data_IF_563216308599
#
_entry.id   IF_563216308599
#
_cell.length_a   1.000
_cell.length_b   1.000
_cell.length_c   1.000
_cell.angle_alpha   90.00
_cell.angle_beta   90.00
_cell.angle_gamma   90.00
#
_symmetry.space_group_name_H-M   'P 1'
#
loop_
_entity.id
_entity.type
_entity.pdbx_description
1 polymer ?
#
# COMPACT_ATOMS: atom_id res chain seq x y z
N UNK A 1 -22.87 -10.56 -17.44
CA UNK A 1 -22.91 -10.12 -15.83
C UNK A 1 -21.93 -11.00 -14.95
N UNK A 2 -20.84 -9.95 -14.38
CA UNK A 2 -19.93 -10.60 -13.47
C UNK A 2 -20.57 -10.27 -12.31
N UNK A 3 -21.15 -10.77 -11.45
CA UNK A 3 -21.21 -10.60 -9.97
C UNK A 3 -20.32 -10.81 -9.18
N UNK A 4 -19.84 -9.20 -9.45
CA UNK A 4 -18.71 -8.83 -8.20
C UNK A 4 -19.57 -9.10 -6.92
N UNK A 5 -19.18 -10.70 -6.19
CA UNK A 5 -19.04 -10.61 -4.75
C UNK A 5 -18.31 -9.55 -4.41
N UNK A 6 -19.06 -8.45 -3.75
CA UNK A 6 -18.03 -7.58 -3.11
C UNK A 6 -17.05 -8.33 -1.64
N UNK A 7 -16.15 -8.29 -1.75
CA UNK A 7 -15.03 -9.32 -1.10
C UNK A 7 -15.30 -8.50 0.25
N UNK A 8 -15.52 -9.69 1.42
CA UNK A 8 -15.55 -8.95 3.02
C UNK A 8 -14.15 -7.87 2.75
N UNK A 9 -14.53 -6.86 4.18
CA UNK A 9 -13.43 -5.42 4.45
C UNK A 9 -12.24 -6.76 4.88
N UNK A 10 -12.30 -7.69 5.31
CA UNK A 10 -11.73 -8.79 6.19
C UNK A 10 -11.10 -9.53 5.37
N UNK A 11 -11.77 -10.20 4.26
CA UNK A 11 -10.96 -10.75 2.82
C UNK A 11 -10.02 -9.83 2.12
N UNK A 12 -9.53 -8.54 2.29
CA UNK A 12 -8.68 -7.75 1.68
C UNK A 12 -7.84 -7.37 2.79
N UNK A 13 -7.76 -7.43 4.01
CA UNK A 13 -7.06 -7.73 5.20
C UNK A 13 -6.22 -8.95 5.05
N UNK A 14 -6.82 -10.44 4.71
CA UNK A 14 -5.85 -11.09 4.84
C UNK A 14 -5.33 -11.62 3.47
N UNK A 15 -6.04 -10.85 2.34
CA UNK A 15 -5.29 -10.70 1.19
C UNK A 15 -3.75 -9.43 1.09
N UNK A 16 -4.04 -8.65 1.85
CA UNK A 16 -3.13 -7.93 2.76
C UNK A 16 -1.96 -8.40 2.56
N UNK A 17 -2.06 -9.31 3.98
CA UNK A 17 -0.85 -9.93 4.73
C UNK A 17 -0.71 -10.86 4.44
N UNK A 18 -0.75 -11.79 2.69
CA UNK A 18 -0.80 -12.80 2.40
C UNK A 18 0.52 -11.86 1.18
N UNK A 19 -0.18 -11.28 0.66
CA UNK A 19 0.84 -9.94 0.14
C UNK A 19 2.00 -9.41 0.12
N UNK A 20 1.84 -8.79 1.49
CA UNK A 20 2.95 -8.37 2.73
C UNK A 20 3.98 -9.71 2.53
N UNK A 21 3.60 -10.77 2.93
CA UNK A 21 4.40 -11.75 3.74
C UNK A 21 5.21 -12.16 1.90
N UNK A 22 4.38 -12.29 0.90
CA UNK A 22 5.05 -12.82 -0.35
C UNK A 22 5.90 -11.57 -1.20
N UNK A 23 5.40 -10.47 -1.16
CA UNK A 23 6.31 -9.13 -1.93
C UNK A 23 6.56 -8.35 -1.02
N UNK A 24 6.64 -8.06 -0.04
CA UNK A 24 6.65 -6.81 1.00
C UNK A 24 7.94 -6.01 0.66
N UNK A 25 9.00 -6.93 0.07
CA UNK A 25 10.28 -6.29 0.21
C UNK A 25 10.62 -5.76 -1.20
N UNK A 26 9.30 -5.64 -1.99
CA UNK A 26 9.33 -4.96 -3.68
C UNK A 26 8.22 -4.16 -3.51
N UNK A 27 7.32 -4.27 -2.80
CA UNK A 27 6.10 -3.14 -2.94
C UNK A 27 6.95 -2.37 -1.86
N UNK A 28 7.67 -2.00 -1.29
CA UNK A 28 8.07 -1.72 0.27
C UNK A 28 7.09 -1.65 1.24
N UNK A 29 6.41 -2.66 1.63
CA UNK A 29 5.42 -2.83 2.26
C UNK A 29 3.41 -2.24 2.50
N UNK A 30 3.45 -1.83 3.36
CA UNK A 30 1.86 -1.86 3.79
C UNK A 30 1.88 -0.59 4.76
N UNK A 31 0.80 0.85 4.16
CA UNK A 31 0.77 1.55 5.21
C UNK A 31 -0.78 1.16 5.85
N UNK A 32 -0.55 0.78 7.05
CA UNK A 32 -1.74 -0.08 7.92
C UNK A 32 -2.76 0.74 8.93
N UNK A 33 -3.74 1.92 8.54
CA UNK A 33 -4.81 2.73 9.57
C UNK A 33 -5.50 1.77 10.24
N UNK A 34 -5.19 1.55 11.69
CA UNK A 34 -5.82 0.87 12.96
C UNK A 34 -5.46 1.19 13.63
N UNK A 35 -6.52 1.22 14.73
CA UNK A 35 -6.63 1.81 15.94
C UNK A 35 -5.39 0.76 16.83
N UNK A 36 -5.56 0.79 17.71
CA UNK A 36 -4.22 0.35 18.67
C UNK A 36 -5.60 -0.93 19.33
N UNK A 37 -5.42 -2.16 18.94
CA UNK A 37 -6.37 -3.01 19.66
C UNK A 37 -6.30 -4.42 18.99
N UNK A 38 -7.08 -5.49 19.44
CA UNK A 38 -6.60 -6.85 19.29
C UNK A 38 -7.20 -7.31 17.53
N UNK A 39 -7.44 -7.03 16.71
CA UNK A 39 -8.11 -6.62 15.45
C UNK A 39 -6.46 -6.96 14.71
N UNK A 40 -5.75 -5.17 15.27
CA UNK A 40 -4.68 -5.12 14.49
C UNK A 40 -3.32 -6.14 15.41
N UNK A 41 -3.71 -6.45 16.32
CA UNK A 41 -2.79 -7.48 16.50
C UNK A 41 -2.53 -8.99 16.22
N UNK A 42 -3.97 -9.26 16.27
CA UNK A 42 -3.84 -10.68 15.44
C UNK A 42 -4.02 -10.23 13.79
N UNK A 43 -4.06 -9.25 12.75
CA UNK A 43 -3.72 -8.98 11.42
C UNK A 43 -2.13 -9.06 11.88
N UNK A 44 -1.02 -8.18 12.71
CA UNK A 44 0.34 -8.82 12.96
C UNK A 44 0.55 -9.94 12.59
N UNK A 45 0.06 -10.59 13.72
CA UNK A 45 0.07 -12.48 13.69
C UNK A 45 0.04 -12.88 12.79
N UNK A 46 -0.88 -12.74 11.81
CA UNK A 46 -1.08 -12.93 10.52
C UNK A 46 -0.11 -12.84 9.45
N UNK A 47 0.18 -11.81 9.88
CA UNK A 47 1.63 -11.59 8.28
C UNK A 47 3.22 -12.35 9.31
N UNK A 48 2.88 -12.50 10.34
CA UNK A 48 4.38 -12.92 11.22
C UNK A 48 4.07 -14.55 10.62
N UNK A 49 2.96 -15.36 11.14
CA UNK A 49 2.86 -16.72 10.69
C UNK A 49 2.88 -17.11 9.33
N UNK A 50 2.46 -16.03 8.18
CA UNK A 50 2.79 -16.08 6.83
C UNK A 50 4.08 -16.34 6.34
N UNK A 51 4.57 -14.97 7.01
CA UNK A 51 6.33 -14.81 6.75
C UNK A 51 6.90 -15.23 7.45
N UNK A 52 6.91 -16.24 8.23
CA UNK A 52 7.62 -17.43 9.09
C UNK A 52 9.05 -17.43 8.90
N UNK A 53 9.65 -17.16 7.65
CA UNK A 53 11.07 -17.20 7.82
C UNK A 53 11.94 -15.92 7.30
N UNK A 54 10.72 -14.89 7.45
CA UNK A 54 11.45 -13.52 7.62
C UNK A 54 11.10 -13.26 8.99
N UNK A 55 12.01 -12.26 9.65
CA UNK A 55 12.01 -11.99 11.24
C UNK A 55 11.23 -9.92 10.78
N UNK A 56 10.33 -10.35 11.84
CA UNK A 56 9.89 -8.80 12.19
C UNK A 56 10.54 -7.98 13.80
N UNK A 57 10.32 -6.56 13.41
CA UNK A 57 10.89 -6.11 14.24
C UNK A 57 10.33 -4.70 13.79
N UNK A 58 9.85 -3.97 15.52
CA UNK A 58 9.07 -3.37 15.75
C UNK A 58 9.85 -2.01 15.82
N UNK A 59 10.24 -0.80 15.35
CA UNK A 59 10.97 0.68 15.76
C UNK A 59 9.67 1.61 16.18
N UNK A 60 10.27 1.77 17.21
CA UNK A 60 9.34 3.12 18.39
C UNK A 60 9.47 4.59 17.52
N UNK A 61 8.47 5.15 17.49
CA UNK A 61 8.10 6.46 16.65
C UNK A 61 9.47 7.52 17.24
N UNK A 62 9.97 7.55 18.77
CA UNK A 62 10.90 8.50 19.04
C UNK A 62 12.34 7.61 18.95
N UNK A 63 12.91 6.59 18.01
CA UNK A 63 13.88 6.11 17.91
C UNK A 63 15.01 7.12 18.01
N UNK A 64 16.03 7.14 18.61
CA UNK A 64 17.37 8.16 18.25
C UNK A 64 17.94 7.94 16.93
N UNK A 65 18.44 8.99 16.17
CA UNK A 65 18.87 8.63 15.06
C UNK A 65 19.94 7.50 15.23
N UNK A 66 21.25 7.42 16.21
CA UNK A 66 21.94 7.34 16.44
C UNK A 66 21.53 5.84 16.53
N UNK A 67 20.83 5.42 17.29
CA UNK A 67 20.24 4.54 17.11
C UNK A 67 19.75 3.25 15.99
N UNK A 68 19.41 4.22 15.73
CA UNK A 68 18.20 3.89 14.13
C UNK A 68 19.52 3.66 13.12
N UNK A 69 20.55 4.45 12.89
CA UNK A 69 21.92 4.49 11.69
C UNK A 69 22.55 3.52 12.12
N UNK A 70 23.11 3.58 13.20
CA UNK A 70 24.65 3.06 14.16
C UNK A 70 25.49 4.26 13.62
N UNK A 71 26.65 3.97 14.43
CA UNK A 71 27.58 5.27 14.25
C UNK A 71 29.07 4.78 14.81
N UNK A 72 29.90 4.93 15.57
CA UNK A 72 30.89 4.64 16.50
C UNK A 72 30.56 3.59 17.71
N UNK A 73 30.94 2.64 17.81
CA UNK A 73 31.43 1.39 18.91
C UNK A 73 32.37 2.19 19.53
N UNK A 74 31.61 2.86 20.94
CA UNK A 74 33.42 3.37 21.28
C UNK A 74 33.85 2.26 22.32
N UNK A 75 33.50 1.35 22.92
CA UNK A 75 33.84 -0.12 23.93
C UNK A 75 34.56 -0.27 22.52
N UNK A 76 34.68 -0.91 21.52
CA UNK A 76 35.40 -1.67 20.92
C UNK A 76 36.74 -0.40 19.81
N UNK A 77 36.15 0.59 19.92
CA UNK A 77 37.24 1.99 19.13
C UNK A 77 37.89 1.82 20.92
N UNK A 78 37.81 2.01 21.60
CA UNK A 78 38.72 2.04 23.03
C UNK A 78 39.29 0.77 22.92
N UNK A 79 39.05 -0.21 22.86
CA UNK A 79 39.91 -1.31 22.57
C UNK A 79 40.62 -1.38 21.69
N UNK A 80 40.47 -1.13 20.50
CA UNK A 80 41.27 -1.91 19.25
C UNK A 80 41.80 -0.24 18.94
N UNK A 81 41.44 1.03 19.42
CA UNK A 81 42.61 1.90 18.99
C UNK A 81 42.34 2.78 17.53
N UNK A 82 40.96 1.83 16.93
CA UNK A 82 40.80 2.50 15.83
C UNK A 82 38.95 2.84 15.72
N UNK A 83 38.54 3.73 15.29
CA UNK A 83 36.80 3.56 14.75
C UNK A 83 36.68 2.53 14.47
N UNK A 84 35.48 2.50 14.93
CA UNK A 84 34.82 0.96 14.48
C UNK A 84 33.45 1.12 14.66
N UNK A 85 32.89 0.52 13.61
CA UNK A 85 31.61 1.42 13.27
C UNK A 85 30.59 0.56 13.80
N UNK A 86 29.51 0.97 14.50
CA UNK A 86 27.94 0.06 14.90
C UNK A 86 27.31 0.03 14.36
N UNK A 87 26.23 -1.38 13.67
CA UNK A 87 25.48 -1.40 12.92
C UNK A 87 24.02 -0.98 14.08
N UNK A 88 23.37 0.13 12.98
CA UNK A 88 22.09 0.71 13.17
C UNK A 88 21.18 -0.66 13.20
N UNK A 89 19.61 0.03 13.65
CA UNK A 89 18.88 -0.91 13.60
C UNK A 89 17.94 -1.22 12.40
N UNK A 90 18.38 -0.12 11.33
CA UNK A 90 18.05 -0.30 9.98
C UNK A 90 18.76 -1.62 9.18
N UNK A 91 20.59 -1.16 9.26
CA UNK A 91 21.35 -2.49 8.73
C UNK A 91 20.89 -3.49 9.85
N UNK A 92 20.53 -4.15 11.02
CA UNK A 92 20.16 -5.33 12.05
C UNK A 92 18.83 -5.58 10.88
N UNK A 93 18.22 -4.88 10.56
CA UNK A 93 16.29 -4.97 9.96
C UNK A 93 16.29 -5.31 8.48
N UNK A 94 18.06 -5.94 7.69
CA UNK A 94 18.15 -6.05 6.07
C UNK A 94 17.33 -7.63 6.37
N UNK A 95 16.27 -7.64 5.35
CA UNK A 95 15.35 -8.78 4.79
C UNK A 95 14.62 -9.07 6.03
N UNK A 96 14.18 -7.75 6.51
CA UNK A 96 13.16 -7.85 7.89
C UNK A 96 12.07 -7.42 7.25
N UNK A 97 10.51 -7.51 8.01
CA UNK A 97 9.42 -7.05 7.89
C UNK A 97 9.85 -6.01 9.09
N UNK A 98 9.82 -4.86 8.88
CA UNK A 98 9.97 -3.58 10.15
C UNK A 98 8.03 -2.91 10.24
N UNK A 99 8.18 -3.14 11.38
CA UNK A 99 6.83 -2.31 12.17
C UNK A 99 7.38 -1.05 12.77
N UNK A 100 6.85 -0.25 11.72
CA UNK A 100 6.87 1.66 12.58
C UNK A 100 5.59 1.62 13.09
N UNK A 101 6.10 1.80 14.31
CA UNK A 101 4.67 1.97 15.61
C UNK A 101 4.30 3.50 15.46
N UNK A 102 2.76 3.91 15.20
CA UNK A 102 2.67 5.51 15.27
C UNK A 102 3.19 6.40 14.00
N UNK A 103 3.08 6.05 12.56
CA UNK A 103 3.70 6.20 11.85
C UNK A 103 3.50 7.79 11.48
N UNK A 104 2.34 8.17 11.60
CA UNK A 104 1.94 9.51 11.90
C UNK A 104 2.49 10.44 12.90
N UNK A 105 3.75 9.72 13.60
CA UNK A 105 4.44 10.58 14.89
C UNK A 105 5.69 10.30 14.82
N UNK A 106 6.27 9.52 13.30
CA UNK A 106 7.62 9.60 12.87
C UNK A 106 8.26 11.43 12.66
N UNK A 107 8.95 11.34 13.17
CA UNK A 107 9.96 12.64 12.84
C UNK A 107 10.96 12.38 11.37
N UNK A 108 10.04 13.45 10.97
CA UNK A 108 10.94 14.19 9.78
C UNK A 108 11.96 13.15 9.24
N UNK A 109 13.28 13.49 10.39
CA UNK A 109 14.61 12.41 10.07
C UNK A 109 14.35 10.98 9.84
N UNK A 110 13.55 10.68 10.76
CA UNK A 110 13.54 8.99 11.09
C UNK A 110 12.75 8.59 9.41
N UNK A 111 11.67 9.40 9.28
CA UNK A 111 10.94 9.14 7.63
C UNK A 111 11.33 8.97 6.58
N UNK A 112 12.72 10.31 6.50
CA UNK A 112 13.74 10.34 5.34
C UNK A 112 14.23 9.15 5.65
N UNK A 113 14.86 8.50 6.63
CA UNK A 113 15.76 7.07 6.65
C UNK A 113 14.83 5.92 6.14
N UNK A 114 14.16 5.69 6.82
CA UNK A 114 13.29 4.82 6.00
C UNK A 114 12.93 4.97 4.57
N UNK A 115 12.84 6.52 4.06
CA UNK A 115 12.56 6.37 2.52
C UNK A 115 14.16 5.82 1.97
N UNK A 116 14.93 6.30 2.55
CA UNK A 116 15.46 6.07 1.82
C UNK A 116 16.27 4.30 1.68
N UNK A 117 16.17 3.74 2.47
CA UNK A 117 16.13 2.13 2.87
C UNK A 117 14.93 1.81 1.80
N UNK A 118 13.69 2.32 1.61
CA UNK A 118 13.14 1.51 0.93
C UNK A 118 13.06 1.91 -0.26
N UNK A 119 13.87 3.07 -0.68
CA UNK A 119 14.27 3.41 -2.25
C UNK A 119 15.24 2.56 -2.73
N UNK A 120 16.82 2.88 -1.76
CA UNK A 120 18.03 2.12 -2.61
C UNK A 120 18.75 0.63 -1.35
N UNK A 121 17.84 0.10 -0.62
CA UNK A 121 17.91 -0.90 -0.29
C UNK A 121 19.31 -1.16 0.84
N UNK A 122 19.59 0.35 0.62
CA UNK A 122 20.88 0.67 1.86
C UNK A 122 20.85 2.00 2.43
N UNK A 123 21.58 2.18 3.20
CA UNK A 123 21.76 3.65 4.04
C UNK A 123 23.08 3.85 4.06
N UNK A 124 23.28 4.93 4.65
CA UNK A 124 24.55 5.70 4.26
C UNK A 124 24.88 6.06 5.52
N UNK A 125 26.00 5.78 6.60
CA UNK A 125 26.33 6.93 7.50
C UNK A 125 27.89 7.73 7.27
N UNK A 126 27.44 9.19 7.45
CA UNK A 126 28.62 9.83 6.96
C UNK A 126 28.70 10.71 8.41
N UNK A 127 29.42 10.07 9.28
CA UNK A 127 29.54 10.63 10.25
C UNK A 127 30.98 10.03 11.61
N UNK A 128 31.20 10.99 12.48
CA UNK A 128 32.36 11.27 13.35
C UNK A 128 33.52 10.22 12.32
N UNK A 129 33.71 10.87 11.40
CA UNK A 129 34.96 10.09 10.58
C UNK A 129 34.88 8.68 10.06
N UNK A 130 33.47 8.26 9.99
CA UNK A 130 33.07 6.82 9.69
C UNK A 130 32.05 7.39 7.84
N UNK A 131 32.64 6.67 7.13
CA UNK A 131 31.70 6.36 6.24
C UNK A 131 31.60 4.92 5.89
N UNK A 132 30.40 4.76 5.81
CA UNK A 132 30.02 3.59 5.77
C UNK A 132 28.48 3.19 4.79
N UNK A 133 28.17 2.34 4.09
CA UNK A 133 27.08 1.67 3.58
C UNK A 133 26.79 0.21 4.38
N UNK A 134 25.71 0.66 4.51
CA UNK A 134 24.94 -0.69 4.98
C UNK A 134 23.54 -1.33 4.39
N UNK A 135 23.76 -2.64 3.73
CA UNK A 135 22.64 -3.09 3.47
C UNK A 135 21.65 -2.69 4.04
N UNK A 136 20.11 -2.16 4.24
CA UNK A 136 18.81 -2.22 4.67
C UNK A 136 17.74 -2.58 3.41
N UNK A 137 17.41 -3.40 3.03
CA UNK A 137 16.45 -4.16 3.08
C UNK A 137 15.54 -4.28 3.17
N UNK A 138 14.15 -3.61 3.09
CA UNK A 138 13.11 -4.25 4.12
C UNK A 138 11.52 -4.37 3.42
N UNK A 139 10.45 -4.85 4.25
CA UNK A 139 9.51 -4.14 3.70
C UNK A 139 8.93 -3.73 5.43
N UNK A 140 8.34 -2.44 5.20
CA UNK A 140 7.48 -1.49 6.10
C UNK A 140 6.42 -1.75 5.91
N UNK A 141 5.80 -2.16 7.71
CA UNK A 141 4.59 -1.87 8.34
C UNK A 141 4.46 -0.50 8.65
N UNK A 142 3.81 0.06 8.33
CA UNK A 142 3.36 1.84 9.11
C UNK A 142 2.46 1.64 9.34
N UNK A 143 2.26 1.21 11.02
CA UNK A 143 0.75 1.78 11.81
C UNK A 143 0.74 2.68 12.14
N UNK A 144 -0.46 3.13 11.63
CA UNK A 144 -1.07 4.99 11.55
C UNK A 144 -2.06 4.68 12.55
N UNK A 145 -2.11 5.25 13.60
CA UNK A 145 -2.95 5.52 14.82
C UNK A 145 -3.47 6.90 14.55
N UNK A 146 -3.36 7.98 13.35
CA UNK A 146 -3.87 9.01 13.42
C UNK A 146 -5.27 8.41 13.49
N UNK A 147 -5.74 10.22 13.91
CA UNK A 147 -7.50 10.72 13.77
C UNK A 147 -7.43 11.30 12.17
N UNK A 148 -8.57 12.02 11.99
CA UNK A 148 -9.17 12.23 11.09
C UNK A 148 -7.96 13.85 10.30
N UNK A 149 -7.32 14.53 11.32
CA UNK A 149 -5.95 15.52 11.09
C UNK A 149 -4.57 15.19 11.49
N UNK A 150 -4.22 13.98 11.68
CA UNK A 150 -3.31 12.79 11.87
C UNK A 150 -2.93 11.86 10.79
N UNK A 151 -1.80 12.00 10.33
CA UNK A 151 -1.74 10.79 8.92
C UNK A 151 -0.32 10.73 9.07
N UNK A 152 0.00 9.22 8.56
CA UNK A 152 1.71 8.92 8.08
C UNK A 152 1.84 10.41 6.82
N UNK A 153 3.69 10.44 7.27
CA UNK A 153 4.27 11.09 6.11
C UNK A 153 3.86 11.06 4.62
N UNK A 154 3.51 11.79 3.87
CA UNK A 154 3.13 11.11 2.33
C UNK A 154 4.19 10.82 1.55
N UNK A 155 5.56 11.00 2.05
CA UNK A 155 6.74 10.26 1.04
C UNK A 155 6.90 9.33 1.58
N UNK A 156 6.55 8.71 2.80
CA UNK A 156 6.64 7.32 3.49
C UNK A 156 5.45 6.69 2.81
N UNK A 157 4.25 6.79 2.90
CA UNK A 157 3.00 6.19 2.32
C UNK A 157 2.81 6.34 0.73
N UNK A 158 3.67 7.07 0.12
CA UNK A 158 3.74 6.73 -1.80
C UNK A 158 5.02 5.56 -1.68
N UNK A 159 5.47 5.60 -1.04
CA UNK A 159 6.95 4.14 -0.98
C UNK A 159 6.27 2.86 -0.49
N UNK A 160 5.04 2.60 0.21
CA UNK A 160 4.41 1.86 0.67
C UNK A 160 3.65 1.09 0.11
N UNK A 161 3.64 -0.25 -0.87
CA UNK A 161 2.48 -0.07 -1.85
C UNK A 161 0.92 -0.66 -1.67
N UNK A 162 0.80 -0.93 -0.73
CA UNK A 162 -0.44 -1.70 -0.25
C UNK A 162 -0.72 -0.36 0.78
N UNK A 163 -2.22 -0.14 0.80
CA UNK A 163 -2.73 0.71 1.91
C UNK A 163 -3.96 0.12 2.43
N UNK A 164 -3.61 -0.19 3.90
CA UNK A 164 -4.95 -1.52 4.35
C UNK A 164 -5.49 -0.49 5.46
N UNK A 165 -6.89 0.05 5.01
CA UNK A 165 -7.75 0.51 6.55
C UNK A 165 -8.90 -0.51 7.15
N UNK A 166 -8.27 -1.02 8.16
CA UNK A 166 -9.53 -1.79 9.05
C UNK A 166 -9.90 -0.28 10.65
N UNK A 167 -10.08 0.82 10.53
CA UNK A 167 -10.66 1.41 11.17
C UNK A 167 -12.27 1.20 11.61
N UNK A 168 -12.86 0.38 10.35
CA UNK A 168 -14.34 0.36 10.63
C UNK A 168 -14.66 -1.27 11.18
N UNK A 169 -13.51 -1.80 11.05
CA UNK A 169 -13.68 -3.32 11.18
C UNK A 169 -13.16 -3.75 12.46
N UNK A 170 -13.77 -4.38 13.37
CA UNK A 170 -13.74 -5.03 14.80
C UNK A 170 -13.33 -6.23 14.93
N UNK A 171 -12.61 -7.03 15.82
CA UNK A 171 -12.58 -8.46 16.21
C UNK A 171 -13.85 -9.58 15.89
N UNK A 172 -14.67 -9.11 15.49
CA UNK A 172 -15.91 -9.66 15.12
C UNK A 172 -16.09 -10.13 13.59
N UNK A 173 -15.60 -9.23 12.50
CA UNK A 173 -15.28 -9.45 11.94
C UNK A 173 -14.60 -9.90 10.58
N UNK A 174 -13.72 -10.27 11.95
CA UNK A 174 -12.41 -11.69 11.18
C UNK A 174 -13.18 -13.12 11.11
N UNK A 175 -13.12 -13.22 9.66
CA UNK A 175 -13.64 -14.80 8.99
C UNK A 175 -12.55 -15.42 8.75
N UNK A 176 -12.52 -16.64 8.38
CA UNK A 176 -12.17 -17.74 8.10
C UNK A 176 -10.47 -17.35 7.87
N UNK A 177 -9.32 -17.81 8.14
CA UNK A 177 -8.48 -17.91 7.01
C UNK A 177 -8.16 -18.10 5.55
N UNK A 178 -7.79 -17.50 5.41
CA UNK A 178 -7.96 -17.95 3.66
C UNK A 178 -6.42 -18.75 3.31
N UNK A 179 -5.51 -17.54 3.67
CA UNK A 179 -3.88 -18.32 3.71
C UNK A 179 -3.19 -19.34 4.71
N UNK A 180 -2.84 -20.69 3.90
CA UNK A 180 -2.17 -20.66 4.40
C UNK A 180 -0.22 -20.72 4.10
N UNK A 181 0.83 -21.15 5.13
CA UNK A 181 1.89 -20.61 4.65
C UNK A 181 2.52 -21.41 3.49
N UNK A 182 1.76 -23.04 3.21
CA UNK A 182 2.55 -23.46 2.15
C UNK A 182 1.70 -23.03 0.81
N UNK A 183 0.67 -22.03 0.98
CA UNK A 183 0.16 -21.61 -0.06
C UNK A 183 1.15 -19.73 -0.52
N UNK A 184 1.88 -19.46 0.40
CA UNK A 184 2.99 -18.53 0.02
C UNK A 184 4.54 -19.60 -0.53
N UNK A 185 4.73 -20.42 0.07
CA UNK A 185 5.88 -20.79 -0.20
C UNK A 185 5.58 -21.17 -2.03
N UNK A 186 4.69 -22.11 -2.02
CA UNK A 186 4.28 -22.23 -3.94
C UNK A 186 3.64 -20.78 -4.80
N UNK A 187 3.31 -19.49 -3.84
CA UNK A 187 3.51 -19.00 -4.94
C UNK A 187 4.61 -18.72 -4.96
N UNK A 188 5.86 -18.03 -3.79
CA UNK A 188 7.28 -18.08 -3.97
C UNK A 188 8.01 -18.41 -5.26
N UNK A 189 7.68 -19.83 -5.73
CA UNK A 189 8.37 -20.77 -6.12
C UNK A 189 7.55 -20.49 -7.50
N UNK A 190 6.44 -19.82 -7.61
CA UNK A 190 5.30 -19.45 -9.41
C UNK A 190 5.59 -17.76 -9.39
N UNK A 191 5.97 -17.18 -9.00
CA UNK A 191 5.94 -16.05 -9.19
C UNK A 191 6.34 -15.41 -10.10
N UNK A 192 8.04 -15.38 -10.46
CA UNK A 192 8.20 -15.60 -11.47
C UNK A 192 8.07 -15.66 -12.95
N UNK A 193 7.13 -17.02 -13.09
CA UNK A 193 6.70 -17.37 -14.08
C UNK A 193 5.48 -16.57 -14.25
N UNK A 194 4.61 -15.94 -13.73
CA UNK A 194 3.41 -15.24 -13.88
C UNK A 194 3.61 -13.78 -14.35
N UNK A 195 3.05 -13.92 -16.09
CA UNK A 195 2.35 -12.60 -16.92
C UNK A 195 1.43 -12.14 -16.63
N UNK A 196 1.83 -10.68 -16.44
CA UNK A 196 1.27 -9.56 -16.68
C UNK A 196 0.89 -9.37 -18.09
N UNK A 197 -0.38 -9.36 -19.00
CA UNK A 197 -0.47 -8.73 -20.53
C UNK A 197 -0.16 -7.21 -20.18
N UNK A 198 -0.14 -6.69 -21.10
CA UNK A 198 -0.01 -5.21 -21.41
C UNK A 198 -1.15 -4.58 -21.81
N UNK A 199 -1.96 -4.99 -21.67
CA UNK A 199 -3.55 -4.60 -21.99
C UNK A 199 -3.66 -4.43 -19.96
N UNK A 200 -3.52 -5.54 -19.19
CA UNK A 200 -3.50 -4.97 -17.31
C UNK A 200 -2.78 -3.92 -17.26
N UNK A 201 -1.22 -3.63 -18.04
CA UNK A 201 -0.78 -2.92 -17.35
C UNK A 201 -0.90 -1.49 -18.33
N UNK A 202 -1.48 -1.45 -18.94
CA UNK A 202 -2.31 0.10 -19.99
C UNK A 202 -3.68 0.27 -18.86
N UNK A 203 -4.08 -0.47 -18.62
CA UNK A 203 -5.15 -0.19 -17.81
C UNK A 203 -5.16 0.25 -16.20
N UNK A 204 -3.66 -0.11 -15.52
CA UNK A 204 -3.50 0.08 -14.55
C UNK A 204 -2.84 1.68 -14.51
N UNK A 205 -2.20 1.79 -15.54
CA UNK A 205 -1.52 2.95 -15.91
C UNK A 205 -2.63 4.27 -16.32
N UNK A 206 -3.43 3.75 -17.03
CA UNK A 206 -4.99 4.89 -17.13
C UNK A 206 -5.55 5.11 -16.02
N UNK A 207 -5.60 4.29 -15.34
CA UNK A 207 -6.41 4.20 -13.92
C UNK A 207 -5.76 5.24 -12.92
N UNK A 208 -4.29 4.91 -13.42
CA UNK A 208 -3.66 5.85 -11.96
C UNK A 208 -4.06 7.27 -12.21
N UNK A 209 -3.72 7.84 -13.99
CA UNK A 209 -4.03 9.09 -14.18
C UNK A 209 -5.57 9.49 -13.48
N UNK A 210 -6.63 8.90 -13.88
CA UNK A 210 -7.79 8.99 -13.95
C UNK A 210 -8.27 9.35 -12.45
N UNK A 211 -7.19 8.67 -11.71
CA UNK A 211 -7.89 8.69 -10.09
C UNK A 211 -6.99 9.81 -9.46
N UNK A 212 -6.56 10.61 -10.70
CA UNK A 212 -5.36 11.68 -9.72
C UNK A 212 -4.41 11.40 -8.92
N UNK A 213 -3.72 10.39 -9.32
CA UNK A 213 -2.55 10.03 -8.68
C UNK A 213 -1.25 10.25 -9.10
N UNK A 214 -0.46 11.20 -8.58
CA UNK A 214 0.52 12.06 -9.50
C UNK A 214 1.62 11.12 -9.53
N UNK A 215 1.98 10.21 -8.36
CA UNK A 215 3.36 9.28 -8.40
C UNK A 215 2.65 7.71 -9.04
N UNK A 216 4.09 7.72 -9.84
CA UNK A 216 4.50 6.31 -10.57
C UNK A 216 4.66 4.91 -9.87
N UNK A 217 4.81 5.26 -8.30
CA UNK A 217 4.71 3.50 -7.42
C UNK A 217 3.91 3.38 -7.41
N UNK A 218 3.16 4.01 -6.77
CA UNK A 218 1.59 3.08 -6.69
C UNK A 218 1.17 2.27 -7.84
N UNK A 219 0.87 2.38 -9.07
CA UNK A 219 0.78 1.89 -10.16
C UNK A 219 2.22 1.00 -10.79
N UNK A 220 3.27 1.10 -10.17
CA UNK A 220 4.18 -0.33 -10.40
C UNK A 220 3.96 -1.10 -8.99
N UNK A 221 3.42 -0.94 -7.99
CA UNK A 221 2.82 -1.66 -6.69
C UNK A 221 1.51 -2.76 -7.28
N UNK A 222 0.82 -1.93 -7.98
CA UNK A 222 -0.31 -2.57 -8.53
C UNK A 222 -0.02 -3.52 -9.26
N UNK A 223 0.97 -3.47 -10.01
CA UNK A 223 1.12 -4.36 -11.09
C UNK A 223 1.85 -5.72 -10.62
N UNK A 224 2.71 -5.45 -9.42
CA UNK A 224 3.83 -6.39 -8.48
C UNK A 224 2.63 -6.95 -7.66
N UNK A 225 1.33 -6.51 -7.18
CA UNK A 225 0.37 -6.66 -6.24
C UNK A 225 -0.55 -7.97 -7.33
N UNK A 226 -0.48 -7.86 -8.24
CA UNK A 226 -1.53 -8.47 -9.22
C UNK A 226 -0.82 -9.62 -9.76
N UNK A 227 0.06 -9.51 -10.04
CA UNK A 227 1.18 -10.47 -10.43
C UNK A 227 1.62 -11.93 -9.22
N UNK A 228 1.59 -11.05 -8.01
CA UNK A 228 1.62 -11.81 -6.84
C UNK A 228 0.32 -12.20 -6.30
N UNK A 229 -0.74 -12.04 -6.66
CA UNK A 229 -2.10 -12.53 -6.36
C UNK A 229 -2.62 -13.40 -7.32
N UNK A 230 -2.33 -13.69 -8.51
CA UNK A 230 -2.03 -14.38 -9.45
C UNK A 230 -1.42 -15.45 -8.96
N UNK A 231 -0.13 -15.21 -8.49
CA UNK A 231 0.75 -16.59 -8.00
C UNK A 231 0.18 -16.93 -6.65
N UNK A 232 -0.62 -16.18 -5.88
CA UNK A 232 -1.42 -17.18 -4.55
C UNK A 232 -2.43 -17.90 -4.87
N UNK A 233 -3.42 -17.58 -6.44
CA UNK A 233 -4.50 -18.46 -7.00
C UNK A 233 -3.93 -19.80 -8.31
N UNK A 234 -2.17 -19.62 -7.68
CA UNK A 234 -1.58 -20.83 -8.17
C UNK A 234 -1.90 -20.42 -10.05
N UNK A 235 -1.77 -19.30 -10.47
CA UNK A 235 -2.04 -19.20 -12.03
C UNK A 235 -1.05 -17.94 -12.47
N UNK A 236 -0.60 -18.71 -13.45
CA UNK A 236 0.58 -18.13 -14.39
C UNK A 236 0.57 -16.77 -15.00
N UNK A 237 -1.09 -16.72 -15.16
CA UNK A 237 -1.78 -15.36 -16.03
C UNK A 237 -2.15 -14.95 -14.70
N UNK A 238 -2.22 -12.95 -14.76
CA UNK A 238 -3.18 -12.52 -14.74
C UNK A 238 -4.51 -12.28 -14.87
N UNK A 239 -5.47 -12.87 -14.31
CA UNK A 239 -6.96 -12.38 -14.54
C UNK A 239 -7.42 -10.76 -14.01
N UNK A 240 -9.02 -10.93 -14.33
CA UNK A 240 -9.03 -9.13 -14.32
C UNK A 240 -9.50 -9.25 -12.51
N UNK A 241 -9.70 -10.48 -11.25
CA UNK A 241 -9.92 -10.22 -10.23
C UNK A 241 -8.67 -10.04 -9.34
N UNK A 242 -7.41 -10.56 -10.10
CA UNK A 242 -6.05 -9.78 -9.60
C UNK A 242 -5.56 -8.07 -9.78
N UNK A 243 -6.31 -7.74 -10.91
CA UNK A 243 -6.56 -6.05 -10.90
C UNK A 243 -7.05 -5.51 -10.07
N UNK A 244 -8.14 -6.44 -10.19
CA UNK A 244 -9.40 -5.28 -9.05
C UNK A 244 -8.75 -5.07 -7.88
N UNK A 245 -8.29 -6.25 -7.15
CA UNK A 245 -7.66 -6.54 -6.16
C UNK A 245 -6.46 -5.63 -5.82
N UNK A 246 -5.78 -5.19 -6.84
CA UNK A 246 -4.50 -4.70 -7.06
C UNK A 246 -5.26 -3.11 -6.99
N UNK A 247 -6.04 -2.95 -7.61
CA UNK A 247 -7.03 -1.19 -7.66
C UNK A 247 -7.18 -1.19 -6.16
N UNK A 248 -8.16 -2.06 -5.26
CA UNK A 248 -8.16 -1.94 -4.10
C UNK A 248 -7.69 -1.37 -2.96
N UNK A 249 -6.44 -2.24 -3.06
CA UNK A 249 -4.98 -2.45 -2.41
C UNK A 249 -4.02 -1.30 -2.28
N UNK A 250 -4.13 -1.09 -3.86
CA UNK A 250 -2.93 -0.08 -4.60
C UNK A 250 -3.44 1.72 -4.34
N UNK A 251 -4.73 1.62 -5.77
CA UNK A 251 -4.89 2.93 -6.29
C UNK A 251 -5.99 3.37 -5.35
N UNK A 252 -7.31 2.89 -5.13
CA UNK A 252 -8.39 3.50 -4.77
C UNK A 252 -7.82 4.40 -3.48
N UNK A 253 -7.38 3.55 -2.45
CA UNK A 253 -7.04 4.54 -0.81
C UNK A 253 -6.30 5.50 -1.49
N UNK A 254 -5.64 6.25 -2.73
CA UNK A 254 -4.79 7.30 -2.80
C UNK A 254 -5.94 8.19 -4.11
N UNK A 255 -6.87 7.46 -4.43
CA UNK A 255 -7.35 8.56 -4.95
C UNK A 255 -8.07 9.70 -4.85
N UNK A 256 -7.53 10.62 -5.71
CA UNK A 256 -8.40 12.46 -5.60
C UNK A 256 -8.97 12.89 -6.26
N UNK A 257 -9.22 12.09 -7.40
CA UNK A 257 -10.73 11.96 -7.63
C UNK A 257 -11.41 11.24 -8.38
N UNK A 258 -12.50 11.14 -8.84
CA UNK A 258 -13.13 9.99 -9.35
C UNK A 258 -13.10 10.06 -10.96
N UNK A 259 -12.76 9.00 -11.29
CA UNK A 259 -12.51 8.84 -13.09
C UNK A 259 -13.87 9.51 -13.47
N UNK A 260 -13.82 10.33 -14.52
CA UNK A 260 -14.86 10.81 -15.21
C UNK A 260 -15.45 9.56 -16.46
N UNK A 261 -16.49 9.03 -15.50
CA UNK A 261 -16.72 8.11 -16.17
C UNK A 261 -17.87 8.89 -17.72
N UNK A 262 -17.32 8.15 -19.15
CA UNK A 262 -17.46 8.55 -20.42
C UNK A 262 -18.92 8.45 -20.12
N UNK A 263 -19.40 9.83 -20.86
CA UNK A 263 -20.83 9.91 -20.81
C UNK A 263 -21.54 8.92 -22.07
N UNK A 264 -22.61 8.06 -21.65
CA UNK A 264 -22.95 7.32 -22.62
C UNK A 264 -23.07 8.23 -24.10
N UNK A 265 -22.91 7.77 -25.33
CA UNK A 265 -22.87 8.18 -26.07
C UNK A 265 -24.54 8.84 -26.08
N UNK A 266 -24.77 10.40 -26.82
CA UNK A 266 -25.87 10.64 -26.41
C UNK A 266 -26.85 9.95 -27.62
N UNK A 267 -27.95 9.64 -26.37
CA UNK A 267 -29.14 8.50 -27.23
C UNK A 267 -29.84 9.67 -28.47
N UNK A 268 -29.70 9.08 -29.55
CA UNK A 268 -30.21 10.04 -30.53
C UNK A 268 -31.23 10.99 -30.76
N UNK A 269 -31.13 11.91 -30.92
CA UNK A 269 -32.38 12.69 -30.17
C UNK A 269 -33.71 12.44 -30.86
N UNK A 270 -34.48 12.74 -30.66
CA UNK A 270 -35.96 12.32 -30.83
C UNK A 270 -36.25 13.54 -31.46
N UNK A 271 -36.82 13.78 -33.00
CA UNK A 271 -37.02 14.10 -33.61
C UNK A 271 -38.29 15.31 -33.13
N UNK A 272 -37.74 16.66 -32.93
CA UNK A 272 -38.59 18.20 -32.32
C UNK A 272 -39.95 17.90 -32.77
N UNK A 273 -40.93 17.63 -31.99
CA UNK A 273 -42.22 17.93 -31.80
C UNK A 273 -42.07 19.55 -31.45
N UNK A 274 -43.45 20.21 -31.68
CA UNK A 274 -43.46 21.85 -31.90
C UNK A 274 -43.95 22.34 -30.57
N UNK A 275 -43.34 23.60 -30.43
CA UNK A 275 -42.97 24.20 -28.96
C UNK A 275 -44.40 24.47 -28.46
N UNK A 276 -44.32 25.18 -27.32
CA UNK A 276 -45.56 26.07 -26.78
C UNK A 276 -44.44 27.22 -26.14
N UNK A 277 -45.30 28.38 -26.14
CA UNK A 277 -44.07 29.61 -25.60
C UNK A 277 -43.88 29.62 -24.26
N UNK A 278 -42.77 30.71 -24.22
CA UNK A 278 -41.81 31.24 -22.57
C UNK A 278 -42.68 31.79 -21.66
N UNK A 279 -42.29 31.50 -20.45
CA UNK A 279 -42.33 32.35 -20.09
C UNK A 279 -41.02 32.14 -18.54
N UNK A 280 -41.03 33.41 -18.95
CA UNK A 280 -39.53 34.08 -18.43
C UNK A 280 -39.33 34.28 -16.45
N UNK A 281 -38.32 34.02 -16.13
CA UNK A 281 -37.99 33.99 -14.54
C UNK A 281 -38.08 33.10 -13.44
N UNK A 282 -37.04 32.24 -13.39
CA UNK A 282 -36.83 31.78 -12.23
C UNK A 282 -34.72 31.07 -12.01
N UNK A 283 -34.32 32.19 -11.00
CA UNK A 283 -33.14 32.08 -10.58
C UNK A 283 -32.62 30.55 -10.58
N UNK A 284 -31.03 30.21 -10.96
CA UNK A 284 -30.92 28.81 -10.89
C UNK A 284 -30.83 28.14 -9.22
N UNK A 285 -31.32 27.62 -8.59
CA UNK A 285 -30.71 27.07 -6.74
C UNK A 285 -29.13 26.68 -6.77
N UNK A 286 -28.63 26.71 -5.85
CA UNK A 286 -27.22 26.73 -5.54
C UNK A 286 -26.76 25.26 -5.58
N UNK A 287 -25.47 24.71 -6.30
CA UNK A 287 -25.51 23.44 -6.86
C UNK A 287 -25.16 22.74 -5.45
N UNK A 288 -25.86 21.67 -5.44
CA UNK A 288 -25.45 20.83 -4.24
C UNK A 288 -23.49 20.43 -3.78
N UNK A 289 -23.63 20.60 -2.59
CA UNK A 289 -22.17 20.15 -2.41
C UNK A 289 -21.92 18.21 -2.29
N UNK A 290 -21.42 18.05 -2.99
CA UNK A 290 -21.12 16.30 -3.30
C UNK A 290 -20.69 15.70 -1.95
N UNK A 291 -20.73 14.86 -1.56
CA UNK A 291 -20.46 14.26 -0.14
C UNK A 291 -19.01 13.77 -1.21
N UNK A 292 -18.02 13.00 0.02
CA UNK A 292 -17.24 12.43 -0.25
C UNK A 292 -17.40 11.62 -1.42
N UNK A 293 -16.62 10.95 -2.20
CA UNK A 293 -16.29 9.52 -3.40
C UNK A 293 -16.92 8.45 -2.33
N UNK A 294 -17.87 7.33 -2.51
CA UNK A 294 -17.84 6.39 -1.62
C UNK A 294 -17.11 5.43 -2.71
N UNK A 295 -16.05 4.53 -1.47
CA UNK A 295 -14.57 3.41 -2.35
C UNK A 295 -15.75 2.14 -3.01
N UNK A 296 -16.96 2.07 -2.79
CA UNK A 296 -17.94 0.94 -4.10
C UNK A 296 -17.97 2.16 -5.47
N UNK A 297 -18.10 2.87 -5.14
CA UNK A 297 -17.80 3.97 -6.83
C UNK A 297 -16.97 3.99 -7.26
N UNK A 298 -16.04 4.07 -6.59
CA UNK A 298 -14.96 4.56 -7.18
C UNK A 298 -14.40 2.95 -7.74
N UNK A 299 -14.68 1.70 -7.37
CA UNK A 299 -14.18 0.61 -7.64
C UNK A 299 -14.87 0.52 -9.01
N UNK A 300 -16.25 0.46 -8.70
CA UNK A 300 -16.76 -0.05 -9.99
C UNK A 300 -16.83 0.76 -11.25
N UNK A 301 -16.65 2.57 -10.70
CA UNK A 301 -16.13 2.96 -12.09
C UNK A 301 -14.76 2.95 -12.76
N UNK A 302 -14.01 2.27 -12.05
CA UNK A 302 -12.52 1.84 -12.04
C UNK A 302 -12.58 0.55 -12.93
N UNK A 303 -13.43 -0.52 -12.38
CA UNK A 303 -13.23 -1.93 -12.91
C UNK A 303 -14.39 -1.50 -14.41
N UNK A 304 -15.18 -0.85 -14.66
CA UNK A 304 -15.73 -0.44 -15.65
C UNK A 304 -14.61 0.05 -17.31
N UNK A 305 -13.90 0.68 -16.73
CA UNK A 305 -12.44 1.10 -17.56
C UNK A 305 -11.42 -0.38 -18.14
N UNK A 306 -11.97 -1.08 -17.41
CA UNK A 306 -10.82 -2.20 -17.98
C UNK A 306 -11.21 -3.14 -19.22
N UNK A 307 -10.83 -3.54 -20.49
CA UNK A 307 -10.78 -4.23 -21.19
C UNK A 307 -11.94 -5.33 -21.50
#
# INVERSE_FOLDING_TARGET
MVTTEIASPWADAEWAAALVALTGMTIGGVHLRSPPGPLRDYWLERVKHLSKQVPMRKIPANIPEGRLLGGIDLGATLQHGKPIAETGMLGECHEHIVIAAMAERLPRATVHHLCTALDHGLITVARDGIEAETPARLALIANDEGTEDESAHGALVDRLGIALDMTTLGIHDVDDEIFRRSDIERAIDMLDSVTLGDEHLTALATLTVSLGIDSPRPTLAAARVARASAALRQSETVAEEDVARALRLCLIPRARQLPEMAEPPPEPEPKPEPEPEQTEDAEPPPAPEQPPPDEERLLEAALAQLP
#
